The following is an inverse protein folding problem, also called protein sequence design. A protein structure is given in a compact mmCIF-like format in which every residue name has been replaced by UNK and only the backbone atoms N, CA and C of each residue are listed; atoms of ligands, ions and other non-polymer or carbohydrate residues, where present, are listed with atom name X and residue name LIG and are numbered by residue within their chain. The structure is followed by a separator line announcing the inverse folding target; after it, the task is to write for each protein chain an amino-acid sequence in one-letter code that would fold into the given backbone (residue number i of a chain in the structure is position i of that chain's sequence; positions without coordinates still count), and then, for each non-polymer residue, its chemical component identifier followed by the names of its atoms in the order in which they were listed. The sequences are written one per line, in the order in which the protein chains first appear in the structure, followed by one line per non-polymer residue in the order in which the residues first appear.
data_IF_462614629854
#
_entry.id   IF_462614629854
#
_cell.length_a   1.000
_cell.length_b   1.000
_cell.length_c   1.000
_cell.angle_alpha   90.00
_cell.angle_beta   90.00
_cell.angle_gamma   90.00
#
_symmetry.space_group_name_H-M   'P 1'
#
loop_
_entity.id
_entity.type
_entity.pdbx_description
1 polymer ?
#
# COMPACT_ATOMS: atom_id res chain seq x y z
N UNK A 1 29.56 -6.36 -8.51
CA UNK A 1 30.55 -6.29 -7.96
C UNK A 1 29.65 -5.56 -6.38
N UNK A 2 30.64 -5.41 -5.38
CA UNK A 2 30.35 -4.98 -3.88
C UNK A 2 29.38 -4.96 -3.61
N UNK A 3 28.62 -5.66 -2.18
CA UNK A 3 28.26 -5.09 -1.33
C UNK A 3 28.22 -4.09 -0.71
N UNK A 4 27.73 -2.42 0.44
CA UNK A 4 27.30 -2.60 1.50
C UNK A 4 26.19 -1.62 1.50
N UNK A 5 25.77 -1.25 2.75
CA UNK A 5 25.38 -1.57 4.14
C UNK A 5 24.30 -0.31 4.59
N UNK A 6 22.84 -0.68 5.38
CA UNK A 6 22.82 0.01 7.17
C UNK A 6 21.30 -0.87 6.70
N UNK A 7 21.50 -1.86 8.23
CA UNK A 7 21.23 -1.25 9.42
C UNK A 7 20.56 -0.07 10.20
N UNK A 8 19.29 -0.89 11.01
CA UNK A 8 18.91 0.17 11.99
C UNK A 8 18.97 -0.94 13.30
N UNK A 9 19.62 -0.67 14.72
CA UNK A 9 20.04 -1.02 16.12
C UNK A 9 18.84 -1.10 16.77
N UNK A 10 18.62 -2.30 17.63
CA UNK A 10 17.84 -2.35 18.74
C UNK A 10 18.47 -2.41 19.99
N UNK A 11 17.81 -1.19 20.52
CA UNK A 11 18.33 -0.71 21.93
C UNK A 11 17.34 -1.98 22.98
N UNK A 12 17.87 -2.68 23.94
CA UNK A 12 17.28 -3.75 24.87
C UNK A 12 17.21 -3.06 26.19
N UNK A 13 15.84 -3.20 26.86
CA UNK A 13 15.59 -2.77 28.37
C UNK A 13 14.77 -4.25 28.82
N UNK A 14 15.64 -5.31 29.48
CA UNK A 14 15.39 -6.51 29.84
C UNK A 14 14.20 -6.20 31.13
N UNK A 15 13.54 -6.41 30.86
CA UNK A 15 12.43 -6.75 32.54
C UNK A 15 12.41 -8.71 32.53
N UNK A 16 13.22 -9.58 33.15
CA UNK A 16 13.05 -10.71 33.23
C UNK A 16 11.77 -11.20 34.13
N UNK A 17 10.85 -11.49 33.95
CA UNK A 17 9.66 -12.04 34.57
C UNK A 17 9.61 -13.89 34.08
N UNK A 18 10.77 -14.65 34.98
CA UNK A 18 10.01 -16.13 34.28
C UNK A 18 8.88 -16.85 34.47
N UNK A 19 8.56 -17.28 33.10
CA UNK A 19 7.25 -18.01 33.05
C UNK A 19 7.07 -18.68 31.46
N UNK A 20 6.43 -20.19 31.93
CA UNK A 20 6.86 -21.09 30.35
C UNK A 20 7.27 -20.78 29.11
N UNK A 21 8.78 -21.59 28.92
CA UNK A 21 8.99 -21.44 27.54
C UNK A 21 8.12 -21.49 26.57
N UNK A 22 7.81 -20.65 25.75
CA UNK A 22 6.84 -20.88 24.75
C UNK A 22 7.48 -21.46 23.63
N UNK A 23 6.86 -22.39 23.03
CA UNK A 23 7.46 -22.72 21.61
C UNK A 23 7.36 -21.99 20.75
N UNK A 24 8.89 -21.87 19.90
CA UNK A 24 9.10 -20.83 19.39
C UNK A 24 7.85 -20.66 17.28
N UNK A 25 6.97 -20.29 17.83
CA UNK A 25 6.13 -20.17 16.52
C UNK A 25 6.79 -19.13 15.77
N UNK A 26 6.69 -19.69 14.53
CA UNK A 26 6.88 -18.32 13.30
C UNK A 26 5.85 -18.20 12.84
N UNK A 27 5.19 -17.41 12.47
CA UNK A 27 3.93 -16.92 11.73
C UNK A 27 4.00 -17.68 10.34
N UNK A 28 3.14 -18.12 9.59
CA UNK A 28 3.46 -18.04 7.98
C UNK A 28 3.60 -16.94 7.54
N UNK A 29 4.73 -16.70 6.64
CA UNK A 29 5.18 -15.87 6.10
C UNK A 29 4.81 -15.54 4.30
N UNK A 30 4.69 -14.70 3.72
CA UNK A 30 3.94 -14.35 2.32
C UNK A 30 4.73 -14.13 1.54
N UNK A 31 5.28 -15.42 0.71
CA UNK A 31 5.97 -15.20 -0.30
C UNK A 31 5.74 -14.57 -1.27
N UNK A 32 5.07 -13.21 -1.21
CA UNK A 32 3.93 -12.76 -2.24
C UNK A 32 4.68 -12.39 -3.74
N UNK A 33 5.99 -12.44 -3.62
CA UNK A 33 7.14 -12.39 -4.68
C UNK A 33 6.87 -13.45 -5.80
N UNK A 34 6.21 -14.47 -5.27
CA UNK A 34 5.80 -15.85 -6.79
C UNK A 34 4.54 -15.76 -6.93
N UNK A 35 3.51 -15.22 -6.11
CA UNK A 35 1.93 -15.11 -6.02
C UNK A 35 1.76 -14.09 -7.35
N UNK A 36 0.98 -15.16 -8.04
CA UNK A 36 0.70 -14.41 -9.23
C UNK A 36 -0.82 -13.48 -9.38
N UNK A 37 -0.77 -12.29 -9.89
CA UNK A 37 -1.88 -11.26 -9.46
C UNK A 37 -2.69 -11.75 -9.88
N UNK A 38 -4.47 -11.46 -9.41
CA UNK A 38 -5.68 -12.38 -10.02
C UNK A 38 -6.02 -11.88 -11.59
N UNK A 39 -6.18 -12.20 -12.30
CA UNK A 39 -6.83 -11.73 -13.62
C UNK A 39 -8.13 -10.89 -13.05
N UNK A 40 -8.16 -9.47 -13.66
CA UNK A 40 -9.53 -8.57 -13.65
C UNK A 40 -10.71 -9.49 -14.40
N UNK A 41 -11.32 -9.60 -14.31
CA UNK A 41 -12.69 -10.07 -14.83
C UNK A 41 -13.26 -9.12 -15.87
N UNK A 42 -13.01 -9.54 -17.11
CA UNK A 42 -13.50 -8.38 -18.16
C UNK A 42 -14.72 -7.65 -18.20
N UNK A 43 -15.65 -8.77 -17.76
CA UNK A 43 -16.86 -7.67 -17.37
C UNK A 43 -17.03 -7.02 -15.86
N UNK A 44 -16.76 -7.28 -15.08
CA UNK A 44 -16.32 -6.18 -14.01
C UNK A 44 -15.72 -4.77 -14.35
N UNK A 45 -14.48 -5.11 -15.31
CA UNK A 45 -13.41 -3.81 -15.91
C UNK A 45 -14.50 -2.84 -17.00
N UNK A 46 -15.47 -3.84 -17.86
CA UNK A 46 -16.39 -3.24 -18.50
C UNK A 46 -17.46 -2.33 -17.53
N UNK A 47 -17.82 -2.63 -16.71
CA UNK A 47 -18.68 -2.29 -15.99
C UNK A 47 -18.25 -1.24 -14.79
N UNK A 48 -16.84 -1.11 -15.19
CA UNK A 48 -16.42 0.01 -14.15
C UNK A 48 -16.45 -0.28 -12.17
N UNK A 49 -16.56 -2.21 -12.03
CA UNK A 49 -16.66 -2.21 -10.70
C UNK A 49 -15.15 -1.74 -10.22
N UNK A 50 -14.69 -1.58 -9.22
CA UNK A 50 -13.52 -1.37 -8.49
C UNK A 50 -13.89 -1.08 -6.66
N UNK A 51 -12.60 -1.04 -6.14
CA UNK A 51 -13.14 -1.43 -4.89
C UNK A 51 -11.72 -2.32 -4.07
N UNK A 52 -12.40 -3.08 -2.43
CA UNK A 52 -11.49 -4.07 -1.82
C UNK A 52 -11.92 -4.91 -1.65
N UNK A 53 -11.57 -6.03 -1.58
CA UNK A 53 -11.95 -7.91 -1.00
C UNK A 53 -10.71 -8.19 -0.25
N UNK A 54 -11.23 -8.15 1.06
CA UNK A 54 -10.19 -8.82 1.89
C UNK A 54 -10.52 -10.82 2.32
N UNK A 55 -9.77 -11.34 1.95
CA UNK A 55 -9.67 -12.91 2.08
C UNK A 55 -9.31 -12.89 3.12
N UNK A 56 -9.94 -14.17 3.79
CA UNK A 56 -9.09 -15.33 5.20
C UNK A 56 -8.98 -16.73 4.34
N UNK A 57 -7.53 -16.90 4.39
CA UNK A 57 -7.68 -17.92 3.65
C UNK A 57 -6.26 -19.27 4.45
N UNK A 58 -6.46 -20.70 4.18
CA UNK A 58 -6.17 -21.66 4.93
C UNK A 58 -4.49 -21.90 4.50
N UNK A 59 -3.84 -21.36 4.70
CA UNK A 59 -2.10 -22.20 4.20
C UNK A 59 -1.66 -23.14 4.87
N UNK A 60 -1.82 -24.29 4.21
CA UNK A 60 -1.39 -25.82 4.91
C UNK A 60 0.22 -25.70 4.49
N UNK A 61 0.40 -27.13 5.84
CA UNK A 61 1.59 -27.11 5.90
C UNK A 61 2.65 -27.07 4.40
N UNK A 62 2.31 -27.76 3.60
CA UNK A 62 3.20 -27.86 2.27
C UNK A 62 3.47 -26.30 1.29
N UNK A 63 2.33 -25.30 2.24
CA UNK A 63 2.81 -23.47 2.05
C UNK A 63 1.57 -23.52 0.53
N UNK A 64 0.25 -24.60 0.30
CA UNK A 64 -0.42 -24.20 -0.49
C UNK A 64 -1.68 -24.01 0.17
N UNK A 65 -2.39 -22.86 -0.63
CA UNK A 65 -3.64 -22.36 0.16
C UNK A 65 -4.95 -23.70 0.47
N UNK A 66 -5.27 -24.33 1.34
CA UNK A 66 -6.13 -25.12 0.85
C UNK A 66 -7.62 -24.47 1.20
N UNK A 67 -8.50 -23.56 1.74
CA UNK A 67 -9.14 -22.82 1.99
C UNK A 67 -9.35 -21.36 1.82
N UNK A 68 -10.23 -20.80 1.40
CA UNK A 68 -10.23 -18.93 1.06
C UNK A 68 -11.56 -18.51 1.17
N UNK A 69 -12.13 -17.73 1.69
CA UNK A 69 -12.95 -17.32 2.48
C UNK A 69 -12.89 -15.75 2.04
N UNK A 70 -14.18 -14.92 1.32
CA UNK A 70 -14.43 -13.85 1.79
C UNK A 70 -14.79 -12.85 2.79
N UNK A 71 -13.42 -12.44 4.02
CA UNK A 71 -14.14 -11.86 4.54
C UNK A 71 -14.40 -10.08 4.84
N UNK A 72 -14.47 -9.53 3.68
CA UNK A 72 -14.93 -8.46 3.68
C UNK A 72 -15.03 -8.14 2.15
N UNK A 73 -16.34 -7.28 1.77
CA UNK A 73 -16.39 -7.45 -0.35
C UNK A 73 -16.82 -5.57 -0.21
N UNK A 74 -16.76 -5.18 -1.22
CA UNK A 74 -17.09 -3.89 -1.43
C UNK A 74 -18.67 -4.01 -2.99
N UNK A 75 -18.98 -4.94 -3.03
CA UNK A 75 -20.26 -5.46 -3.54
C UNK A 75 -20.04 -5.84 -4.59
N UNK A 76 -19.14 -6.42 -5.00
CA UNK A 76 -18.24 -6.89 -6.11
C UNK A 76 -18.33 -8.54 -6.72
N UNK A 77 -19.53 -9.37 -6.66
CA UNK A 77 -19.49 -10.48 -6.64
C UNK A 77 -18.16 -11.15 -7.68
N UNK A 78 -17.89 -10.23 -8.85
CA UNK A 78 -17.02 -10.81 -9.99
C UNK A 78 -15.31 -10.64 -9.35
N UNK A 79 -15.16 -9.59 -8.64
CA UNK A 79 -14.08 -9.32 -7.82
C UNK A 79 -13.55 -10.41 -6.86
N UNK A 80 -14.74 -10.32 -6.21
CA UNK A 80 -14.28 -11.44 -4.98
C UNK A 80 -14.28 -12.66 -5.40
N UNK A 81 -14.69 -13.39 -6.71
CA UNK A 81 -14.13 -14.58 -7.11
C UNK A 81 -12.97 -14.67 -7.51
N UNK A 82 -12.68 -13.44 -8.53
CA UNK A 82 -11.35 -13.44 -9.04
C UNK A 82 -10.34 -13.25 -8.15
N UNK A 83 -10.62 -12.37 -7.02
CA UNK A 83 -9.62 -12.61 -5.58
C UNK A 83 -9.42 -14.00 -4.99
N UNK A 84 -10.82 -14.95 -5.06
CA UNK A 84 -10.24 -16.07 -4.13
C UNK A 84 -9.55 -17.17 -5.23
N UNK A 85 -9.85 -17.17 -6.78
CA UNK A 85 -9.01 -17.93 -7.60
C UNK A 85 -7.73 -17.99 -7.66
N UNK A 86 -7.43 -16.13 -7.65
CA UNK A 86 -5.97 -15.68 -7.67
C UNK A 86 -5.23 -16.44 -6.11
N UNK A 87 -5.28 -15.79 -5.08
CA UNK A 87 -4.90 -16.49 -4.08
C UNK A 87 -4.57 -18.01 -3.67
N UNK A 88 -5.59 -19.03 -4.57
CA UNK A 88 -5.30 -20.42 -4.38
C UNK A 88 -4.55 -20.91 -5.13
N UNK A 89 -3.74 -19.94 -5.99
CA UNK A 89 -2.89 -20.07 -6.88
C UNK A 89 -1.62 -19.97 -6.13
N UNK A 90 -1.31 -19.26 -5.15
CA UNK A 90 -0.05 -19.04 -4.59
C UNK A 90 0.39 -20.05 -3.56
N UNK A 91 1.59 -19.97 -3.59
CA UNK A 91 2.69 -20.91 -2.74
C UNK A 91 3.03 -19.79 -1.25
N UNK A 92 2.82 -20.22 -0.40
CA UNK A 92 3.64 -19.69 1.19
C UNK A 92 4.34 -19.95 1.62
N UNK A 93 5.24 -19.60 2.35
CA UNK A 93 6.23 -20.44 3.81
C UNK A 93 4.63 -20.58 4.91
N UNK A 94 4.91 -21.77 5.06
CA UNK A 94 3.95 -22.20 5.89
C UNK A 94 4.33 -20.97 7.46
N UNK A 95 3.21 -21.14 8.19
CA UNK A 95 3.74 -21.46 10.23
C UNK A 95 4.50 -22.37 10.31
N UNK A 96 5.52 -21.64 11.47
CA UNK A 96 6.11 -23.47 11.84
C UNK A 96 5.93 -23.35 13.49
N UNK A 97 5.63 -24.18 14.27
CA UNK A 97 5.48 -24.58 15.59
C UNK A 97 6.75 -25.75 15.62
N UNK A 98 7.34 -25.61 16.42
CA UNK A 98 8.24 -26.11 17.31
C UNK A 98 9.35 -26.59 15.88
N UNK A 99 9.69 -25.77 15.07
CA UNK A 99 10.52 -26.13 13.59
C UNK A 99 9.53 -26.27 12.76
N UNK A 100 8.22 -26.96 13.12
CA UNK A 100 7.98 -28.02 12.30
C UNK A 100 6.57 -27.24 11.54
N UNK A 101 6.03 -27.22 10.15
CA UNK A 101 5.29 -26.66 9.10
C UNK A 101 4.16 -26.72 10.28
N UNK A 102 2.70 -26.13 10.40
CA UNK A 102 1.83 -26.28 10.74
C UNK A 102 0.52 -25.53 10.08
N UNK A 103 -0.65 -25.67 10.00
CA UNK A 103 -1.70 -25.10 9.10
C UNK A 103 -1.96 -23.94 9.57
N UNK A 104 -1.94 -22.55 8.87
CA UNK A 104 -2.54 -21.29 9.41
C UNK A 104 -3.14 -20.39 8.47
N UNK A 105 -4.48 -19.77 9.36
CA UNK A 105 -5.25 -19.06 8.47
C UNK A 105 -4.34 -17.46 8.55
N UNK A 106 -4.56 -16.91 7.20
CA UNK A 106 -3.38 -15.58 6.84
C UNK A 106 -4.54 -14.83 6.42
N UNK A 107 -4.81 -13.55 6.42
CA UNK A 107 -5.41 -12.44 6.20
C UNK A 107 -4.63 -11.49 4.59
N UNK A 108 -5.43 -11.57 3.67
CA UNK A 108 -4.97 -10.44 2.78
C UNK A 108 -6.36 -9.44 1.73
N UNK A 109 -5.55 -8.18 1.64
CA UNK A 109 -6.66 -7.42 0.83
C UNK A 109 -5.90 -7.41 -0.40
N UNK A 110 -7.24 -7.47 -1.68
CA UNK A 110 -6.81 -7.34 -2.68
C UNK A 110 -7.24 -5.90 -2.69
N UNK A 111 -6.99 -4.68 -3.32
CA UNK A 111 -7.03 -3.23 -4.09
C UNK A 111 -7.04 -3.46 -5.49
N UNK A 112 -8.79 -3.40 -6.20
CA UNK A 112 -8.63 -3.18 -7.21
C UNK A 112 -9.38 -1.95 -7.84
N UNK A 113 -8.31 -1.40 -8.34
CA UNK A 113 -8.39 0.24 -8.44
C UNK A 113 -8.28 0.37 -10.23
N UNK A 114 -9.55 1.41 -10.67
CA UNK A 114 -9.24 1.37 -12.04
C UNK A 114 -8.45 2.77 -12.34
N UNK A 115 -7.17 2.30 -12.97
CA UNK A 115 -6.47 3.47 -13.34
C UNK A 115 -7.38 3.98 -14.92
N UNK A 116 -8.32 5.01 -14.60
CA UNK A 116 -9.09 5.98 -14.83
C UNK A 116 -8.35 7.18 -15.62
N UNK A 117 -7.06 7.60 -14.72
CA UNK A 117 -5.87 8.34 -15.10
C UNK A 117 -5.05 8.12 -16.90
N UNK A 118 -5.48 8.67 -17.72
CA UNK A 118 -4.79 9.08 -18.84
C UNK A 118 -3.26 8.18 -18.52
N UNK A 119 -3.05 7.18 -19.24
CA UNK A 119 -1.48 6.91 -19.46
C UNK A 119 -0.85 7.65 -20.38
N UNK A 120 0.28 8.23 -19.29
CA UNK A 120 1.03 8.96 -20.35
C UNK A 120 2.81 8.24 -21.23
N UNK A 121 2.79 8.85 -22.57
CA UNK A 121 3.98 7.99 -23.04
C UNK A 121 5.23 8.84 -22.56
N UNK A 122 6.23 8.13 -22.91
CA UNK A 122 7.27 8.43 -22.53
C UNK A 122 8.03 9.43 -23.14
N UNK A 123 7.97 10.19 -24.26
CA UNK A 123 7.44 11.45 -24.37
C UNK A 123 6.97 12.87 -23.74
N UNK A 124 6.16 12.69 -23.39
CA UNK A 124 5.24 13.62 -22.40
C UNK A 124 5.49 13.05 -20.89
N UNK A 125 6.21 12.21 -20.63
CA UNK A 125 6.72 12.69 -19.08
C UNK A 125 8.31 13.39 -19.63
N UNK A 126 8.69 13.09 -20.75
CA UNK A 126 10.23 13.79 -20.42
C UNK A 126 10.23 15.18 -20.69
N UNK A 127 9.08 15.44 -21.78
CA UNK A 127 8.36 17.32 -21.18
C UNK A 127 7.84 17.40 -20.15
N UNK A 128 7.16 16.95 -19.30
CA UNK A 128 6.92 16.72 -17.90
C UNK A 128 8.14 17.43 -16.79
N UNK A 129 9.50 16.13 -16.95
CA UNK A 129 10.39 16.20 -16.56
C UNK A 129 11.53 17.80 -16.86
N UNK A 130 11.38 17.90 -17.94
CA UNK A 130 11.83 19.09 -18.36
C UNK A 130 10.88 20.67 -18.26
N UNK A 131 9.92 20.52 -17.93
CA UNK A 131 8.73 21.88 -17.24
C UNK A 131 9.13 21.54 -15.56
N UNK A 132 9.34 20.33 -15.12
CA UNK A 132 9.28 20.46 -13.75
C UNK A 132 10.93 20.84 -13.18
N UNK A 133 11.86 20.69 -14.02
CA UNK A 133 13.34 21.03 -13.99
C UNK A 133 13.37 22.85 -13.93
N UNK A 134 12.25 23.75 -14.72
CA UNK A 134 12.03 24.96 -14.33
C UNK A 134 11.40 25.36 -13.26
N UNK A 135 11.23 24.98 -12.46
CA UNK A 135 11.32 24.86 -10.62
C UNK A 135 9.72 25.54 -10.45
N UNK A 136 8.89 25.31 -11.50
CA UNK A 136 7.26 25.60 -11.66
C UNK A 136 6.50 25.00 -10.52
N UNK A 137 6.00 25.25 -9.69
CA UNK A 137 5.45 24.65 -8.58
C UNK A 137 4.18 23.52 -9.60
N UNK A 138 3.66 24.00 -10.06
CA UNK A 138 2.33 23.29 -11.09
C UNK A 138 2.73 22.16 -11.71
N UNK A 139 4.22 22.43 -12.79
CA UNK A 139 4.72 21.20 -13.43
C UNK A 139 5.16 20.32 -12.83
N UNK A 140 5.74 20.87 -11.62
CA UNK A 140 6.58 19.98 -10.76
C UNK A 140 5.28 19.24 -9.64
N UNK A 141 3.96 19.36 -9.52
CA UNK A 141 3.14 18.86 -8.57
C UNK A 141 2.71 17.89 -9.65
N UNK A 142 2.29 18.20 -11.06
CA UNK A 142 1.47 17.04 -11.99
C UNK A 142 2.85 16.20 -12.47
N UNK A 143 4.26 16.28 -12.39
CA UNK A 143 4.86 15.29 -12.86
C UNK A 143 4.64 14.18 -11.57
N UNK A 144 4.86 15.17 -9.83
CA UNK A 144 4.92 13.97 -8.78
C UNK A 144 3.84 13.03 -9.24
N UNK A 145 2.38 13.91 -9.28
CA UNK A 145 1.58 13.04 -9.36
C UNK A 145 1.32 12.15 -10.09
N UNK A 146 1.87 11.92 -11.17
CA UNK A 146 2.19 10.95 -12.38
C UNK A 146 3.14 10.23 -11.91
N UNK A 147 4.74 10.58 -11.12
CA UNK A 147 5.05 9.53 -10.41
C UNK A 147 4.66 8.90 -8.95
N UNK A 148 3.66 9.33 -8.80
CA UNK A 148 2.79 8.52 -8.05
C UNK A 148 1.66 7.29 -8.56
N UNK A 149 1.50 7.52 -9.73
CA UNK A 149 0.63 6.11 -9.79
C UNK A 149 1.60 5.34 -10.21
N UNK A 150 1.27 3.61 -9.78
CA UNK A 150 1.66 2.57 -10.16
C UNK A 150 1.68 2.16 -11.48
N UNK A 151 0.46 2.79 -12.11
CA UNK A 151 0.11 2.40 -13.43
C UNK A 151 1.52 3.09 -14.45
N UNK A 152 1.55 4.14 -14.17
CA UNK A 152 2.61 4.73 -15.34
C UNK A 152 4.16 3.94 -15.62
N UNK A 153 4.89 4.59 -16.79
CA UNK A 153 6.00 3.91 -17.06
C UNK A 153 7.47 4.72 -16.45
N UNK A 154 6.59 6.07 -15.26
CA UNK A 154 6.97 6.94 -14.81
C UNK A 154 7.11 6.79 -13.00
N UNK A 155 6.43 5.88 -12.89
CA UNK A 155 6.38 5.49 -11.57
C UNK A 155 7.72 5.86 -10.77
N UNK A 156 7.80 6.60 -10.14
CA UNK A 156 8.77 6.69 -8.94
C UNK A 156 8.45 7.82 -7.39
N UNK A 157 7.59 6.94 -6.27
CA UNK A 157 7.26 7.83 -4.89
C UNK A 157 8.65 8.40 -4.32
N UNK A 158 9.98 7.83 -4.33
CA UNK A 158 10.65 8.51 -3.58
C UNK A 158 10.89 9.49 -4.18
N UNK A 159 11.27 10.13 -5.72
CA UNK A 159 11.39 11.28 -6.31
C UNK A 159 10.21 12.34 -6.16
N UNK A 160 9.12 11.59 -6.17
CA UNK A 160 7.99 12.54 -6.04
C UNK A 160 7.60 12.78 -4.66
N UNK A 161 8.31 12.13 -3.57
CA UNK A 161 7.74 12.48 -2.13
C UNK A 161 9.02 13.63 -1.65
N UNK A 162 10.09 13.59 -2.88
CA UNK A 162 11.11 14.35 -2.18
C UNK A 162 10.82 16.51 -2.95
N UNK A 163 10.44 15.98 -4.24
CA UNK A 163 9.22 17.26 -4.77
C UNK A 163 8.20 18.02 -3.65
N UNK A 164 7.33 17.07 -3.57
CA UNK A 164 6.48 17.57 -2.89
C UNK A 164 6.70 18.27 -1.64
N UNK A 165 7.70 17.56 -0.83
CA UNK A 165 8.22 17.98 0.22
C UNK A 165 8.72 19.72 0.21
N UNK A 166 9.51 19.92 -0.47
CA UNK A 166 9.97 21.10 -1.43
C UNK A 166 8.49 22.00 -1.22
N UNK A 167 7.78 21.82 -1.98
CA UNK A 167 6.46 22.50 -2.13
C UNK A 167 5.19 22.56 -0.80
N UNK A 168 5.49 21.51 -0.38
CA UNK A 168 4.55 21.55 1.48
C UNK A 168 4.86 22.64 1.98
N UNK A 169 6.69 22.67 2.11
CA UNK A 169 7.36 23.15 3.22
C UNK A 169 7.04 24.45 2.49
N UNK A 170 6.51 25.14 1.06
CA UNK A 170 6.37 26.57 0.96
C UNK A 170 4.82 26.79 1.15
N UNK A 171 4.01 25.42 1.50
CA UNK A 171 2.69 26.16 1.94
C UNK A 171 1.85 25.69 0.80
N UNK A 172 2.21 25.10 -0.22
CA UNK A 172 1.70 24.78 -1.18
C UNK A 172 0.51 23.52 -0.97
N UNK A 173 -0.86 24.03 -0.74
CA UNK A 173 -2.40 23.02 -0.19
C UNK A 173 -2.19 21.62 -0.71
N UNK A 174 -2.28 21.85 -2.68
CA UNK A 174 -2.44 20.20 -3.34
C UNK A 174 -1.04 19.25 -3.14
N UNK A 175 0.12 20.08 -2.61
CA UNK A 175 1.18 19.00 -2.13
C UNK A 175 1.94 18.50 -1.22
N UNK A 176 0.89 19.33 -0.03
CA UNK A 176 1.08 19.17 0.92
C UNK A 176 -0.31 18.04 1.29
N UNK A 177 -1.22 17.84 0.60
CA UNK A 177 -2.70 16.96 0.01
C UNK A 177 -1.72 15.28 -0.05
N UNK A 178 -1.40 16.11 -1.01
CA UNK A 178 -0.49 14.80 -1.79
C UNK A 178 0.74 13.74 -1.27
N UNK A 179 1.39 14.82 -0.49
CA UNK A 179 2.13 14.19 0.94
C UNK A 179 1.56 13.67 1.85
N UNK A 180 0.58 14.34 2.25
CA UNK A 180 -0.29 13.50 3.19
C UNK A 180 -0.63 12.32 2.55
N UNK A 181 -1.14 11.76 1.57
CA UNK A 181 -1.42 11.15 0.99
C UNK A 181 -0.43 9.58 1.24
N UNK A 182 0.91 9.78 0.51
CA UNK A 182 2.06 9.11 0.70
C UNK A 182 2.71 8.48 2.04
N UNK A 183 1.94 9.64 3.50
CA UNK A 183 2.31 9.34 4.89
C UNK A 183 1.20 8.45 4.77
N UNK A 184 -0.47 8.68 4.62
CA UNK A 184 -1.60 7.83 4.62
C UNK A 184 -1.03 5.89 4.05
N UNK A 185 -0.87 6.28 2.89
CA UNK A 185 -0.24 5.12 2.32
C UNK A 185 1.10 4.31 2.41
N UNK A 186 2.13 4.98 3.00
CA UNK A 186 3.34 4.32 2.90
C UNK A 186 4.24 4.41 1.10
N UNK A 187 2.78 5.55 0.57
CA UNK A 187 3.86 5.57 -0.99
C UNK A 187 4.98 6.11 -1.09
N UNK A 188 6.65 5.87 -0.96
CA UNK A 188 7.11 6.05 -0.79
C UNK A 188 8.07 6.73 0.29
N UNK A 189 7.30 6.32 0.99
CA UNK A 189 7.78 6.67 2.59
C UNK A 189 7.28 5.94 3.81
N UNK A 190 7.77 5.65 4.80
CA UNK A 190 7.26 4.65 6.35
C UNK A 190 5.64 5.81 6.61
N UNK A 191 4.81 4.57 6.48
CA UNK A 191 3.70 4.75 7.22
C UNK A 191 3.28 6.09 8.30
N UNK A 192 2.84 7.27 8.27
CA UNK A 192 2.60 7.62 9.51
C UNK A 192 1.21 8.50 9.11
N UNK A 193 0.59 7.86 10.42
CA UNK A 193 -1.13 8.89 9.86
C UNK A 193 -0.84 10.19 10.70
N UNK A 194 -0.15 10.24 11.82
CA UNK A 194 0.02 11.67 12.19
C UNK A 194 0.60 12.93 11.33
N UNK A 195 1.62 12.40 10.54
CA UNK A 195 2.44 13.50 9.68
C UNK A 195 1.49 13.10 8.37
N UNK A 196 0.27 12.40 7.98
CA UNK A 196 -0.78 12.28 7.11
C UNK A 196 -1.76 13.29 7.84
N UNK A 197 -2.04 13.69 8.84
CA UNK A 197 -3.51 14.30 9.64
C UNK A 197 -2.57 15.53 9.55
N UNK A 198 -1.17 15.94 10.00
CA UNK A 198 -0.77 17.08 10.35
C UNK A 198 -0.73 17.72 9.04
N UNK A 199 -0.54 17.30 7.46
CA UNK A 199 -0.49 17.69 6.33
C UNK A 199 -1.56 17.77 5.40
N UNK A 200 -2.54 16.90 5.99
CA UNK A 200 -3.74 17.03 5.46
C UNK A 200 -4.96 18.14 6.37
N UNK A 201 -4.77 18.66 7.41
CA UNK A 201 -5.21 20.08 8.41
C UNK A 201 -4.95 21.20 7.54
N UNK A 202 -3.81 21.85 7.24
CA UNK A 202 -3.40 22.97 6.72
C UNK A 202 -4.30 23.12 4.64
N UNK A 203 -4.15 22.17 4.20
CA UNK A 203 -4.59 21.85 3.07
C UNK A 203 -5.97 21.65 3.40
N UNK A 204 -6.54 21.08 4.05
CA UNK A 204 -8.16 21.65 3.98
C UNK A 204 -8.91 22.39 4.92
N UNK A 205 -8.17 23.20 5.43
CA UNK A 205 -8.45 24.68 5.92
C UNK A 205 -7.87 25.89 4.31
N UNK A 206 -7.36 25.18 3.75
CA UNK A 206 -7.06 26.04 2.35
C UNK A 206 -7.59 25.45 1.52
N UNK A 207 -9.25 25.03 1.82
CA UNK A 207 -9.79 24.34 0.77
C UNK A 207 -10.15 23.06 -0.13
N UNK A 208 -8.95 22.72 -0.16
CA UNK A 208 -8.65 21.34 -0.65
C UNK A 208 -9.59 20.02 -0.51
N UNK A 209 -10.08 19.74 -1.34
CA UNK A 209 -10.74 18.64 -1.30
C UNK A 209 -9.97 17.29 -1.27
N UNK A 210 -8.95 16.69 -1.93
CA UNK A 210 -8.52 15.66 -1.36
C UNK A 210 -7.90 15.37 0.32
N UNK A 211 -7.84 16.48 0.84
CA UNK A 211 -7.15 16.71 2.25
C UNK A 211 -8.30 16.33 3.11
N UNK A 212 -8.97 17.04 2.71
CA UNK A 212 -10.44 16.90 2.90
C UNK A 212 -11.34 15.47 3.49
N UNK A 213 -11.02 14.39 2.39
CA UNK A 213 -11.26 13.39 2.25
C UNK A 213 -9.89 12.93 2.84
N UNK A 214 -9.13 12.97 3.32
CA UNK A 214 -7.76 11.95 3.51
C UNK A 214 -8.60 12.42 5.38
N UNK A 215 -8.53 13.26 6.06
CA UNK A 215 -9.22 13.82 6.82
C UNK A 215 -10.18 12.71 7.95
N UNK A 216 -11.51 12.71 7.12
CA UNK A 216 -12.86 11.49 6.85
C UNK A 216 -11.91 10.17 7.02
N UNK A 217 -11.30 10.25 5.94
CA UNK A 217 -10.51 8.56 6.07
C UNK A 217 -9.55 7.95 7.01
N UNK A 218 -8.62 9.14 7.80
CA UNK A 218 -7.76 8.92 8.98
C UNK A 218 -8.92 8.74 10.45
N UNK A 219 -10.05 9.84 10.26
CA UNK A 219 -10.50 9.65 11.44
C UNK A 219 -12.12 8.26 11.61
N UNK A 220 -11.83 7.71 10.44
CA UNK A 220 -12.54 6.59 10.05
C UNK A 220 -12.02 5.20 10.26
N UNK A 221 -10.07 5.52 10.12
CA UNK A 221 -9.78 4.63 10.52
C UNK A 221 -9.48 4.19 11.97
N UNK A 222 -9.34 5.05 13.13
CA UNK A 222 -9.49 4.55 14.49
C UNK A 222 -10.29 3.84 15.30
N UNK A 223 -11.58 3.61 14.64
CA UNK A 223 -12.67 2.17 14.97
C UNK A 223 -12.21 1.05 14.83
N UNK A 224 -11.53 0.63 14.16
CA UNK A 224 -11.20 -0.91 14.02
C UNK A 224 -10.12 -1.28 14.83
N UNK A 225 -10.23 -2.42 15.79
CA UNK A 225 -9.25 -2.88 16.50
C UNK A 225 -7.94 -3.18 15.92
N UNK A 226 -6.64 -2.01 16.45
CA UNK A 226 -5.60 -2.28 16.12
C UNK A 226 -4.91 -4.12 17.47
N UNK A 227 -4.12 -4.42 16.46
CA UNK A 227 -3.70 -5.56 16.76
C UNK A 227 -2.86 -5.78 18.36
#
# INVERSE_FOLDING_TARGET
MNRTRALARIGLLALALAGAAHAASTPAAADIGNCARPEWPREALRLGQHGKVTLEFLVGEDGSVRDARVAGSSGHPLLDVAAQEGIRRCRFKPATQDGQPVESWMKLQYVWTLDTAPRYDVATVKTMREAAAGGAPDAVLRLAQVQLSPAQAAYDPPAAVAALRQLAARGNAAAQALLGYCYETGTGVQRDHAQAQALYAPAAAAGDADAKRGLVRLSGQGKGPQP
#
